data_IF_631809031374
#
_entry.id   IF_631809031374
#
_cell.length_a   1.000
_cell.length_b   1.000
_cell.length_c   1.000
_cell.angle_alpha   90.00
_cell.angle_beta   90.00
_cell.angle_gamma   90.00
#
_symmetry.space_group_name_H-M   'P 1'
#
loop_
_entity.id
_entity.type
_entity.pdbx_description
1 polymer ?
#
# COMPACT_ATOMS: atom_id res chain seq x y z
N UNK A 1 -19.16 -32.46 -13.25
CA UNK A 1 -18.76 -31.25 -13.25
C UNK A 1 -18.04 -30.74 -12.03
N UNK A 2 -16.95 -31.21 -11.92
CA UNK A 2 -16.11 -31.38 -10.36
C UNK A 2 -16.19 -29.85 -10.25
N UNK A 3 -16.63 -28.96 -8.73
CA UNK A 3 -16.67 -28.21 -8.15
C UNK A 3 -15.50 -27.92 -7.66
N UNK A 4 -14.47 -27.57 -7.96
CA UNK A 4 -13.02 -26.75 -6.91
C UNK A 4 -13.34 -26.09 -6.11
N UNK A 5 -13.53 -26.48 -4.88
CA UNK A 5 -13.41 -25.69 -3.88
C UNK A 5 -12.11 -25.05 -3.48
N UNK A 6 -12.10 -24.00 -4.28
CA UNK A 6 -10.92 -23.49 -3.35
C UNK A 6 -11.10 -23.11 -2.12
N UNK A 7 -10.68 -23.50 -1.39
CA UNK A 7 -10.04 -23.66 -0.18
C UNK A 7 -9.74 -22.26 0.30
N UNK A 8 -10.27 -21.56 1.19
CA UNK A 8 -9.93 -20.02 1.54
C UNK A 8 -8.95 -20.09 2.49
N UNK A 9 -7.67 -19.43 1.88
CA UNK A 9 -6.64 -19.07 3.19
C UNK A 9 -7.34 -17.75 3.81
N UNK A 10 -7.57 -18.40 5.03
CA UNK A 10 -7.70 -17.15 6.13
C UNK A 10 -6.44 -17.25 7.43
N UNK A 11 -5.40 -16.14 7.13
CA UNK A 11 -4.38 -15.91 7.52
C UNK A 11 -4.48 -14.50 8.08
N UNK A 12 -4.30 -14.19 9.77
CA UNK A 12 -4.37 -12.56 9.94
C UNK A 12 -2.88 -12.62 10.71
N UNK A 13 -2.06 -11.85 10.17
CA UNK A 13 -1.26 -11.20 10.74
C UNK A 13 -1.16 -10.35 11.81
N UNK A 14 -0.35 -10.58 12.87
CA UNK A 14 -0.16 -9.26 14.10
C UNK A 14 0.62 -8.77 14.20
N UNK A 15 1.26 -7.60 14.52
CA UNK A 15 2.54 -7.32 14.71
C UNK A 15 2.49 -6.98 16.38
N UNK A 16 3.31 -7.36 16.85
CA UNK A 16 4.03 -6.48 18.27
C UNK A 16 5.06 -6.04 18.42
N UNK A 17 5.47 -4.80 18.12
CA UNK A 17 6.74 -3.87 18.89
C UNK A 17 7.33 -4.59 19.94
N UNK A 18 8.56 -4.37 20.12
CA UNK A 18 9.25 -4.73 21.25
C UNK A 18 10.65 -3.56 20.99
N UNK A 19 10.45 -2.75 21.52
CA UNK A 19 12.10 -2.31 21.23
C UNK A 19 12.98 -2.68 22.96
N UNK A 20 14.06 -3.43 22.74
CA UNK A 20 14.74 -3.66 23.61
C UNK A 20 16.05 -2.33 23.59
N UNK A 21 16.05 -1.71 24.33
CA UNK A 21 17.38 -1.12 24.84
C UNK A 21 18.83 -2.57 24.93
N UNK A 22 20.12 -2.90 24.06
CA UNK A 22 20.52 -3.93 24.68
C UNK A 22 21.54 -3.00 25.30
N UNK A 23 22.26 -3.44 25.86
CA UNK A 23 23.12 -2.83 27.45
C UNK A 23 24.35 -2.37 26.58
N UNK A 24 24.18 -1.66 26.15
CA UNK A 24 25.32 -0.84 25.02
C UNK A 24 25.06 -0.20 24.09
N UNK A 25 24.92 1.09 24.23
CA UNK A 25 24.38 2.44 23.15
C UNK A 25 24.40 2.46 21.78
N UNK A 26 23.86 1.43 21.60
CA UNK A 26 23.20 1.12 19.97
C UNK A 26 22.03 0.11 19.93
N UNK A 27 20.75 1.06 19.35
CA UNK A 27 19.47 1.23 19.20
C UNK A 27 19.25 0.14 18.07
N UNK A 28 19.53 -1.11 18.38
CA UNK A 28 18.81 -1.94 17.33
C UNK A 28 17.56 -2.60 17.74
N UNK A 29 16.95 -2.11 16.65
CA UNK A 29 15.42 -2.48 17.29
C UNK A 29 14.80 -4.00 16.29
N UNK A 30 13.85 -4.26 16.12
CA UNK A 30 13.62 -5.56 15.66
C UNK A 30 11.84 -6.14 15.63
N UNK A 31 12.09 -6.39 14.21
CA UNK A 31 10.45 -6.22 13.91
C UNK A 31 9.94 -7.88 14.96
N UNK A 32 9.11 -8.27 14.95
CA UNK A 32 8.34 -9.74 15.37
C UNK A 32 6.99 -9.81 14.86
N UNK A 33 7.28 -11.01 14.26
CA UNK A 33 5.83 -11.79 13.23
C UNK A 33 5.09 -12.74 14.13
N UNK A 34 3.95 -12.98 13.26
CA UNK A 34 3.26 -14.23 14.31
C UNK A 34 2.51 -14.35 13.29
N UNK A 35 1.76 -16.00 12.59
CA UNK A 35 0.88 -16.10 11.97
C UNK A 35 -0.63 -16.77 13.18
N UNK A 36 -1.69 -16.46 12.53
CA UNK A 36 -2.92 -16.60 13.00
C UNK A 36 -3.74 -17.36 12.09
N UNK A 37 -4.38 -18.54 12.22
CA UNK A 37 -5.47 -19.08 11.43
C UNK A 37 -7.28 -18.06 11.98
N UNK A 38 -7.56 -18.30 10.68
CA UNK A 38 -9.32 -17.31 10.60
C UNK A 38 -9.56 -17.47 11.98
N UNK A 39 -9.44 -18.16 12.82
CA UNK A 39 -10.32 -18.41 13.76
C UNK A 39 -9.96 -17.39 15.16
N UNK A 40 -8.26 -17.21 14.61
CA UNK A 40 -7.43 -16.73 15.38
C UNK A 40 -6.42 -17.34 16.74
N UNK A 41 -6.79 -18.88 16.49
CA UNK A 41 -5.54 -19.34 16.68
C UNK A 41 -3.98 -19.11 16.67
N UNK A 42 -2.96 -19.05 17.06
CA UNK A 42 -1.56 -18.67 16.90
C UNK A 42 -1.47 -19.61 15.96
N UNK A 43 -0.74 -20.21 14.77
CA UNK A 43 0.01 -20.94 14.40
C UNK A 43 2.05 -21.14 14.82
N UNK A 44 2.29 -19.95 15.03
CA UNK A 44 3.49 -19.67 14.73
C UNK A 44 3.95 -19.57 16.39
N UNK A 45 5.03 -19.73 17.13
CA UNK A 45 5.19 -18.74 17.96
C UNK A 45 5.95 -17.24 17.21
N UNK A 46 6.64 -16.32 18.32
CA UNK A 46 6.76 -15.33 17.45
C UNK A 46 8.01 -15.51 16.79
N UNK A 47 8.25 -14.99 15.60
CA UNK A 47 9.68 -15.15 15.07
C UNK A 47 10.08 -13.60 14.47
N UNK A 48 11.36 -13.59 14.53
CA UNK A 48 11.90 -12.69 14.07
C UNK A 48 11.88 -12.09 12.64
N UNK A 49 11.55 -10.73 12.16
CA UNK A 49 11.25 -10.63 10.86
C UNK A 49 12.66 -9.78 10.53
N UNK A 50 13.72 -9.37 10.72
CA UNK A 50 14.46 -8.60 10.56
C UNK A 50 15.92 -8.84 11.46
N UNK A 51 17.05 -8.90 11.28
CA UNK A 51 18.50 -8.88 11.68
C UNK A 51 18.61 -7.70 12.36
N UNK A 52 19.05 -7.32 13.35
CA UNK A 52 18.94 -5.99 14.28
C UNK A 52 20.61 -5.41 13.74
N UNK A 53 20.94 -4.57 13.01
CA UNK A 53 21.59 -4.23 11.99
C UNK A 53 21.92 -2.55 13.13
N UNK A 54 21.61 -2.01 14.14
CA UNK A 54 21.88 -0.77 14.63
C UNK A 54 21.43 0.39 14.08
N UNK A 55 20.36 -0.33 13.41
CA UNK A 55 19.26 0.91 12.67
C UNK A 55 17.78 0.51 13.03
N UNK A 56 17.35 1.69 13.31
CA UNK A 56 15.73 1.70 13.72
C UNK A 56 14.65 1.47 12.75
N UNK A 57 13.70 0.33 13.06
CA UNK A 57 12.89 -0.19 12.15
C UNK A 57 11.62 0.22 12.39
N UNK A 58 10.04 0.52 11.27
CA UNK A 58 9.23 1.31 10.85
C UNK A 58 7.79 0.54 10.08
N UNK A 59 7.42 0.95 9.65
CA UNK A 59 6.31 1.37 8.63
C UNK A 59 6.28 0.40 7.98
N UNK A 60 6.12 -1.17 8.43
CA UNK A 60 6.13 -2.19 8.38
C UNK A 60 4.54 -2.61 7.65
N UNK A 61 4.58 -3.27 6.19
CA UNK A 61 3.50 -3.95 5.31
C UNK A 61 4.24 -5.18 5.25
N UNK A 62 2.76 -5.77 5.14
CA UNK A 62 2.81 -7.69 4.81
C UNK A 62 1.73 -7.72 3.49
N UNK A 63 2.66 -8.40 2.50
CA UNK A 63 1.61 -8.89 1.27
C UNK A 63 1.68 -10.43 1.41
N UNK A 64 0.46 -11.25 1.14
CA UNK A 64 0.59 -12.51 1.10
C UNK A 64 1.39 -12.82 -0.41
N UNK A 65 1.86 -13.82 -0.81
CA UNK A 65 2.27 -14.12 -2.17
C UNK A 65 1.89 -15.48 -2.09
N UNK A 66 0.30 -16.03 -2.98
CA UNK A 66 -0.26 -17.12 -2.62
C UNK A 66 -0.34 -17.94 -1.65
N UNK A 67 -0.81 -18.66 -1.35
CA UNK A 67 -0.98 -19.86 -0.23
C UNK A 67 -0.14 -19.67 0.86
N UNK A 68 0.99 -20.07 0.71
CA UNK A 68 2.19 -20.89 1.65
C UNK A 68 3.43 -19.14 2.07
N UNK A 69 3.30 -18.00 1.30
CA UNK A 69 4.19 -17.32 1.50
C UNK A 69 3.67 -15.77 1.98
N UNK A 70 4.62 -15.48 2.49
CA UNK A 70 4.20 -14.18 2.79
C UNK A 70 5.46 -13.11 2.39
N UNK A 71 5.69 -11.39 2.17
CA UNK A 71 6.82 -10.96 2.14
C UNK A 71 6.22 -9.62 3.24
N UNK A 72 7.48 -9.65 4.01
CA UNK A 72 7.19 -8.26 4.97
C UNK A 72 7.89 -7.04 4.51
N UNK A 73 7.71 -5.26 4.17
CA UNK A 73 8.33 -4.44 3.63
C UNK A 73 8.46 -3.46 5.33
N UNK A 74 9.85 -3.05 5.26
CA UNK A 74 9.41 -2.15 6.31
C UNK A 74 10.77 -0.94 5.91
N UNK A 75 10.44 0.16 6.74
CA UNK A 75 11.58 1.13 7.06
C UNK A 75 12.95 0.83 7.57
N UNK A 76 14.14 0.92 7.39
CA UNK A 76 15.19 0.81 8.51
C UNK A 76 15.66 2.19 8.11
N UNK A 77 15.82 2.91 9.03
CA UNK A 77 16.64 4.16 9.24
C UNK A 77 18.39 4.28 10.03
N UNK A 78 18.75 4.95 9.83
CA UNK A 78 19.79 4.95 9.99
C UNK A 78 20.51 6.27 9.93
N UNK A 79 20.57 7.06 11.27
CA UNK A 79 20.72 8.47 11.54
C UNK A 79 19.66 9.14 10.93
N UNK A 80 19.46 9.81 9.50
CA UNK A 80 19.05 10.83 9.00
C UNK A 80 18.65 10.05 7.32
N UNK A 81 18.99 8.70 7.50
CA UNK A 81 18.77 8.26 6.10
C UNK A 81 17.67 6.70 6.58
N UNK A 82 16.78 6.96 5.62
CA UNK A 82 15.84 5.99 5.78
C UNK A 82 16.04 4.66 3.84
N UNK A 83 16.26 3.65 4.32
CA UNK A 83 15.80 2.68 2.96
C UNK A 83 14.99 1.59 3.56
N UNK A 84 13.82 1.28 2.43
CA UNK A 84 12.91 0.35 2.53
C UNK A 84 13.54 -1.34 1.95
N UNK A 85 13.45 -2.11 3.14
CA UNK A 85 13.62 -3.47 3.27
C UNK A 85 12.68 -4.39 2.95
N UNK A 86 13.31 -5.82 2.59
CA UNK A 86 12.08 -6.57 2.50
C UNK A 86 12.74 -8.20 2.90
N UNK A 87 11.77 -8.61 3.18
CA UNK A 87 12.03 -10.43 3.57
C UNK A 87 11.02 -11.26 3.32
N UNK A 88 11.29 -12.73 2.32
CA UNK A 88 9.63 -13.19 2.52
C UNK A 88 10.09 -14.57 3.52
N UNK A 89 8.50 -14.38 3.52
CA UNK A 89 8.63 -16.04 4.63
C UNK A 89 7.68 -17.46 4.13
N UNK A 90 7.94 -18.16 4.73
CA UNK A 90 6.81 -19.56 4.52
C UNK A 90 5.27 -18.78 5.68
N UNK A 91 4.71 -19.37 4.91
CA UNK A 91 3.16 -19.33 5.92
C UNK A 91 3.55 -19.87 7.32
N UNK A 92 4.51 -20.61 7.87
CA UNK A 92 5.29 -21.12 8.91
C UNK A 92 5.84 -19.88 10.01
N UNK A 93 6.09 -18.59 9.13
CA UNK A 93 7.31 -17.79 9.11
C UNK A 93 8.51 -18.17 9.76
N UNK A 94 9.00 -19.01 9.17
CA UNK A 94 10.09 -19.32 8.61
C UNK A 94 11.15 -18.37 6.99
N UNK A 95 11.83 -17.87 7.06
CA UNK A 95 12.30 -17.12 6.08
C UNK A 95 12.48 -17.98 5.05
N UNK A 96 12.49 -17.80 4.01
CA UNK A 96 12.32 -18.61 2.64
C UNK A 96 13.80 -19.09 1.99
N UNK A 97 13.94 -20.01 2.49
CA UNK A 97 15.37 -20.61 2.47
C UNK A 97 16.56 -20.17 1.69
N UNK A 98 15.82 -19.63 -0.01
CA UNK A 98 16.44 -18.39 -1.25
C UNK A 98 17.33 -17.39 -0.46
N UNK A 99 16.46 -16.71 0.70
CA UNK A 99 17.09 -15.25 0.44
C UNK A 99 17.36 -15.24 2.40
N UNK A 100 18.40 -16.05 2.68
CA UNK A 100 19.10 -15.75 4.17
C UNK A 100 20.03 -13.90 4.38
N UNK A 101 19.19 -13.45 3.74
CA UNK A 101 19.50 -12.25 3.56
C UNK A 101 18.49 -11.27 3.80
N UNK A 102 17.89 -9.90 4.23
CA UNK A 102 17.20 -8.86 3.39
C UNK A 102 17.10 -8.14 2.33
N UNK A 103 16.21 -7.93 1.53
CA UNK A 103 17.07 -6.98 0.46
C UNK A 103 16.48 -5.57 0.61
N UNK A 104 17.48 -4.68 -0.29
CA UNK A 104 16.83 -3.45 -0.46
C UNK A 104 15.69 -3.11 -1.51
N UNK A 105 14.90 -2.54 -1.43
CA UNK A 105 13.44 -2.49 -2.38
C UNK A 105 13.60 -1.46 -3.43
N UNK A 106 14.22 -0.04 -3.28
CA UNK A 106 14.26 0.75 -3.96
C UNK A 106 15.94 1.02 -4.09
N UNK A 107 15.99 2.11 -4.98
CA UNK A 107 17.92 2.43 -5.80
C UNK A 107 18.23 3.44 -4.71
N UNK A 108 17.37 3.84 -4.35
CA UNK A 108 17.04 5.68 -3.78
C UNK A 108 16.50 5.16 -2.24
N UNK A 109 17.14 6.31 -1.11
CA UNK A 109 16.43 6.87 -0.25
C UNK A 109 15.31 6.84 -0.69
N UNK A 110 13.83 6.74 0.07
CA UNK A 110 12.82 6.98 0.12
C UNK A 110 12.51 7.94 1.29
N UNK A 111 11.66 8.62 1.72
CA UNK A 111 10.96 8.98 3.03
C UNK A 111 9.78 8.35 3.33
N UNK A 112 8.65 8.56 2.19
CA UNK A 112 7.55 7.92 2.81
C UNK A 112 6.89 6.44 1.88
N UNK A 113 6.27 5.97 2.68
CA UNK A 113 5.83 4.37 1.76
C UNK A 113 6.65 3.93 3.82
N UNK A 114 6.85 1.89 2.99
CA UNK A 114 6.11 1.34 2.18
C UNK A 114 5.01 1.16 1.67
N UNK A 115 4.09 0.64 1.00
CA UNK A 115 3.27 -0.09 0.36
C UNK A 115 3.45 -1.20 -0.39
N UNK A 116 2.15 -2.31 -0.38
CA UNK A 116 2.99 -3.32 -0.93
C UNK A 116 1.90 -4.39 -1.00
N UNK A 117 1.60 -4.76 -2.33
CA UNK A 117 0.68 -5.39 -2.90
C UNK A 117 1.64 -6.76 -3.50
N UNK A 118 0.88 -7.60 -3.53
CA UNK A 118 0.88 -8.84 -4.25
C UNK A 118 0.06 -9.21 -5.83
N UNK A 119 0.88 -9.71 -6.92
CA UNK A 119 1.02 -9.79 -8.18
C UNK A 119 0.43 -11.26 -8.92
N UNK A 120 0.01 -11.13 -9.50
CA UNK A 120 -0.16 -12.68 -10.26
C UNK A 120 0.17 -13.57 -9.23
N UNK A 121 -1.05 -13.61 -8.56
CA UNK A 121 -1.46 -14.51 -7.97
C UNK A 121 -0.42 -14.88 -6.73
N UNK A 122 0.53 -13.60 -6.71
CA UNK A 122 2.24 -14.20 -5.85
C UNK A 122 3.41 -14.19 -6.24
N UNK A 123 2.90 -14.60 -7.86
CA UNK A 123 4.04 -14.84 -8.21
C UNK A 123 5.42 -13.53 -8.52
N UNK A 124 4.53 -12.13 -7.90
CA UNK A 124 5.45 -10.87 -7.84
C UNK A 124 4.76 -10.26 -6.97
N UNK A 125 5.49 -8.89 -6.69
CA UNK A 125 4.82 -7.75 -5.67
C UNK A 125 5.35 -6.80 -6.17
N UNK A 126 4.56 -5.84 -5.74
CA UNK A 126 4.66 -4.19 -5.97
C UNK A 126 5.00 -3.40 -4.71
N UNK A 127 5.46 -2.52 -5.08
CA UNK A 127 6.03 -2.01 -3.49
C UNK A 127 6.12 -0.51 -4.37
N UNK A 128 5.29 0.20 -3.78
CA UNK A 128 5.17 1.98 -3.71
C UNK A 128 6.11 3.02 -2.37
N UNK A 129 7.17 4.05 -2.95
CA UNK A 129 7.49 4.80 -2.19
C UNK A 129 7.55 6.77 -2.69
N UNK A 130 8.02 7.29 -1.71
CA UNK A 130 7.97 8.45 -2.82
C UNK A 130 8.56 9.30 -1.60
N UNK A 131 9.80 10.62 -2.39
CA UNK A 131 10.24 11.33 -1.01
C UNK A 131 10.15 12.80 -1.10
N UNK A 132 10.52 13.60 -0.30
CA UNK A 132 9.75 15.40 -0.65
C UNK A 132 10.09 15.71 -1.76
N UNK A 133 11.41 15.77 -2.30
CA UNK A 133 12.46 16.34 -3.07
C UNK A 133 12.10 15.96 -4.33
N UNK A 134 11.59 14.86 -4.82
CA UNK A 134 10.76 15.00 -5.84
C UNK A 134 9.36 14.14 -6.29
N UNK A 135 8.85 15.04 -7.18
CA UNK A 135 7.59 15.15 -7.34
C UNK A 135 7.23 13.51 -8.08
N UNK A 136 8.07 12.62 -7.57
CA UNK A 136 8.33 11.52 -8.30
C UNK A 136 7.89 9.98 -7.52
N UNK A 137 6.64 9.63 -7.44
CA UNK A 137 5.96 8.51 -7.15
C UNK A 137 6.67 7.47 -7.31
N UNK A 138 7.54 6.40 -6.78
CA UNK A 138 8.36 5.30 -7.15
C UNK A 138 7.92 4.22 -7.12
N UNK A 139 7.72 2.95 -8.18
CA UNK A 139 6.95 2.07 -8.06
C UNK A 139 8.17 0.73 -8.20
N UNK A 140 8.25 -0.37 -7.59
CA UNK A 140 9.73 -1.25 -8.06
C UNK A 140 8.53 -2.37 -7.70
N UNK A 141 8.68 -3.23 -8.84
CA UNK A 141 8.31 -4.72 -9.00
C UNK A 141 9.07 -5.53 -8.95
N UNK A 142 8.56 -6.55 -8.52
CA UNK A 142 9.66 -7.76 -7.58
C UNK A 142 8.86 -9.30 -7.56
N UNK A 143 9.94 -10.36 -8.09
CA UNK A 143 9.82 -11.39 -8.13
C UNK A 143 9.46 -11.96 -7.09
N UNK A 144 8.96 -12.90 -6.57
CA UNK A 144 8.51 -13.93 -4.91
C UNK A 144 9.22 -14.42 -4.74
N UNK A 145 9.69 -14.60 -5.61
CA UNK A 145 10.72 -16.39 -5.49
C UNK A 145 12.32 -15.54 -5.17
N UNK A 146 13.12 -14.88 -5.95
CA UNK A 146 14.51 -13.92 -5.34
C UNK A 146 13.99 -12.63 -5.71
N UNK A 147 13.01 -11.96 -4.85
CA UNK A 147 13.05 -10.39 -4.80
C UNK A 147 14.05 -9.66 -5.67
N UNK A 148 14.12 -10.13 -6.71
CA UNK A 148 14.75 -9.20 -7.88
C UNK A 148 13.62 -8.07 -8.61
N UNK A 149 14.57 -7.23 -8.61
CA UNK A 149 13.74 -6.23 -9.49
C UNK A 149 13.26 -6.70 -10.72
N UNK A 150 12.31 -6.89 -10.98
CA UNK A 150 11.43 -6.76 -12.52
C UNK A 150 11.49 -5.40 -13.02
N UNK A 151 12.14 -5.34 -14.12
CA UNK A 151 12.47 -4.14 -14.99
C UNK A 151 13.46 -2.75 -14.20
N UNK A 152 12.98 -1.71 -14.73
CA UNK A 152 13.21 -0.35 -13.96
C UNK A 152 12.28 0.18 -12.70
N UNK A 153 12.65 1.08 -11.84
CA UNK A 153 12.08 1.46 -11.42
C UNK A 153 11.28 2.62 -11.73
N UNK A 154 9.91 2.64 -11.90
CA UNK A 154 9.01 3.49 -12.75
C UNK A 154 8.21 4.81 -12.17
N UNK A 155 8.05 5.92 -12.64
CA UNK A 155 7.26 6.94 -12.09
C UNK A 155 5.75 6.57 -12.07
N UNK A 156 5.01 6.87 -11.48
CA UNK A 156 3.48 6.57 -11.22
C UNK A 156 3.09 7.77 -12.15
N UNK A 157 3.78 9.09 -11.85
CA UNK A 157 2.70 10.40 -11.90
C UNK A 157 4.00 10.72 -13.34
N UNK A 158 3.40 12.33 -13.88
CA UNK A 158 3.78 12.84 -14.73
C UNK A 158 4.47 14.08 -13.91
N UNK A 159 5.61 13.99 -14.05
CA UNK A 159 6.56 15.39 -13.10
C UNK A 159 5.49 16.72 -13.85
N UNK A 160 4.65 17.39 -13.11
CA UNK A 160 4.24 18.64 -13.11
C UNK A 160 5.62 19.95 -13.11
N UNK A 161 5.28 20.46 -13.93
CA UNK A 161 6.25 21.91 -13.69
C UNK A 161 6.03 22.20 -12.29
N UNK A 162 4.93 22.40 -11.53
CA UNK A 162 4.19 22.70 -10.34
C UNK A 162 4.92 21.94 -9.30
N UNK A 163 6.00 22.35 -8.62
CA UNK A 163 6.68 21.51 -7.28
C UNK A 163 5.71 21.18 -6.48
N UNK A 164 4.40 20.72 -6.86
CA UNK A 164 3.37 20.09 -6.04
C UNK A 164 4.19 18.92 -5.41
N UNK A 165 3.85 19.01 -3.90
CA UNK A 165 4.08 18.24 -2.83
C UNK A 165 3.13 17.26 -3.04
N UNK A 166 3.82 16.47 -3.97
CA UNK A 166 3.21 14.80 -3.90
C UNK A 166 3.32 13.98 -2.20
N UNK A 167 2.16 13.15 -1.68
CA UNK A 167 2.09 13.37 -0.52
C UNK A 167 1.01 12.26 -0.59
N UNK A 168 1.24 11.15 0.30
CA UNK A 168 0.18 10.18 0.42
C UNK A 168 -0.38 8.96 -0.22
N UNK A 169 0.58 8.28 -1.07
CA UNK A 169 0.21 7.64 -2.19
C UNK A 169 -0.56 6.22 -1.60
N UNK A 170 -0.71 5.57 -2.32
CA UNK A 170 -1.67 4.14 -1.91
C UNK A 170 -1.17 3.18 -3.50
N UNK A 171 -1.61 2.03 -3.27
CA UNK A 171 -2.05 1.10 -4.14
C UNK A 171 -2.68 -0.01 -3.72
N UNK A 172 -3.33 -0.48 -5.26
CA UNK A 172 -3.72 -1.94 -4.88
C UNK A 172 -3.82 -2.58 -6.20
N UNK A 173 -3.97 -3.94 -6.25
CA UNK A 173 -4.68 -4.56 -7.29
C UNK A 173 -6.11 -4.51 -7.95
N UNK A 174 -5.97 -5.10 -9.23
CA UNK A 174 -7.25 -5.40 -9.53
C UNK A 174 -7.24 -6.60 -10.57
N UNK A 175 -8.17 -6.67 -11.35
CA UNK A 175 -7.58 -7.71 -12.50
C UNK A 175 -7.08 -9.10 -12.33
N UNK A 176 -7.86 -9.80 -11.43
CA UNK A 176 -7.11 -11.19 -10.63
C UNK A 176 -5.49 -10.79 -10.60
N UNK A 177 -5.28 -9.28 -10.29
CA UNK A 177 -3.84 -9.16 -9.64
C UNK A 177 -2.84 -8.84 -10.91
N UNK A 178 -3.25 -8.68 -12.38
CA UNK A 178 -2.77 -8.44 -12.90
C UNK A 178 -2.70 -6.85 -13.77
N UNK A 179 -3.18 -5.95 -12.72
CA UNK A 179 -2.79 -4.67 -12.66
C UNK A 179 -2.93 -4.00 -11.50
N UNK A 180 -1.94 -3.00 -11.14
CA UNK A 180 -1.91 -2.28 -10.55
C UNK A 180 -2.42 -0.56 -10.66
N UNK A 181 -3.40 -0.34 -9.70
CA UNK A 181 -3.89 0.75 -9.29
C UNK A 181 -3.30 1.36 -8.26
N UNK A 182 -2.91 2.37 -8.39
CA UNK A 182 -2.37 3.21 -7.69
C UNK A 182 -2.67 4.85 -7.31
N UNK A 183 -2.41 5.32 -6.43
CA UNK A 183 -3.36 6.81 -6.02
C UNK A 183 -2.63 7.94 -5.24
N UNK A 184 -2.53 9.08 -5.11
CA UNK A 184 -1.97 9.82 -4.50
C UNK A 184 -2.62 11.79 -4.72
N UNK A 185 -2.38 12.58 -3.86
CA UNK A 185 -2.79 13.47 -3.95
C UNK A 185 -1.64 14.77 -4.90
N UNK A 186 -2.43 15.61 -5.15
CA UNK A 186 -1.71 16.98 -6.23
C UNK A 186 -1.74 17.64 -5.72
N UNK A 187 -1.19 19.23 -5.80
CA UNK A 187 -1.42 20.62 -4.94
C UNK A 187 -1.43 21.30 -6.60
N UNK A 188 -2.62 21.72 -6.69
CA UNK A 188 -3.21 23.20 -7.91
C UNK A 188 -2.52 24.54 -7.15
N UNK A 189 -1.17 25.33 -7.74
CA UNK A 189 -1.27 26.41 -7.75
C UNK A 189 -1.58 27.73 -8.09
N UNK A 190 -2.76 26.80 -9.50
CA UNK A 190 -3.67 28.28 -10.11
C UNK A 190 -4.70 28.43 -9.13
N UNK A 191 -5.16 27.06 -8.69
CA UNK A 191 -6.47 27.64 -8.01
C UNK A 191 -6.39 26.71 -6.56
N UNK A 192 -4.89 27.21 -5.97
CA UNK A 192 -4.73 26.82 -4.47
C UNK A 192 -5.83 25.33 -4.24
N UNK A 193 -5.63 24.41 -4.60
CA UNK A 193 -6.38 23.38 -4.04
C UNK A 193 -5.36 21.93 -4.51
N UNK A 194 -5.71 21.02 -3.07
CA UNK A 194 -5.43 19.69 -2.97
C UNK A 194 -6.23 18.90 -3.78
N UNK A 195 -5.92 18.31 -4.73
CA UNK A 195 -6.62 17.05 -5.41
C UNK A 195 -6.33 15.60 -5.64
N UNK A 196 -7.74 14.65 -5.55
CA UNK A 196 -6.93 13.02 -5.98
C UNK A 196 -6.55 12.82 -7.48
N UNK A 197 -5.60 12.14 -7.54
CA UNK A 197 -4.82 11.73 -9.28
C UNK A 197 -4.59 10.07 -8.70
N UNK A 198 -5.18 9.13 -9.64
CA UNK A 198 -4.73 8.04 -9.84
C UNK A 198 -4.64 7.66 -11.32
N UNK A 199 -3.42 6.57 -11.65
CA UNK A 199 -2.88 6.37 -13.04
C UNK A 199 -2.86 4.26 -12.77
N UNK A 200 -2.78 3.66 -14.13
CA UNK A 200 -2.21 2.44 -13.86
C UNK A 200 -1.72 1.71 -14.99
N UNK A 201 -1.28 0.70 -14.29
CA UNK A 201 -0.37 0.04 -15.08
C UNK A 201 -0.31 -1.98 -14.99
N UNK A 202 -0.16 -2.08 -15.98
CA UNK A 202 -0.04 -3.63 -15.93
C UNK A 202 1.25 -4.36 -15.23
N UNK A 203 1.14 -5.17 -14.77
CA UNK A 203 2.04 -6.25 -13.89
C UNK A 203 3.36 -6.20 -13.97
N UNK A 204 3.70 -5.59 -15.32
CA UNK A 204 5.30 -5.31 -15.75
C UNK A 204 5.59 -4.24 -15.51
N UNK A 205 4.75 -2.67 -15.12
CA UNK A 205 4.83 -1.60 -14.84
C UNK A 205 4.33 -0.80 -16.61
N UNK A 206 4.24 -1.80 -17.19
CA UNK A 206 3.89 -0.55 -18.38
C UNK A 206 2.27 -0.32 -18.05
N UNK A 207 2.34 1.39 -18.96
CA UNK A 207 1.45 2.48 -18.10
C UNK A 207 0.11 1.99 -19.14
N UNK A 208 -1.03 1.36 -19.16
CA UNK A 208 -2.25 1.17 -19.73
C UNK A 208 -2.86 2.41 -19.34
N UNK A 209 -2.70 3.12 -18.61
CA UNK A 209 -4.03 4.34 -18.64
C UNK A 209 -3.01 5.91 -18.21
N UNK A 210 -3.19 6.66 -18.58
CA UNK A 210 -2.24 7.60 -18.07
C UNK A 210 -3.07 8.38 -16.74
N UNK A 211 -2.30 9.44 -15.99
CA UNK A 211 -2.75 9.90 -14.97
C UNK A 211 -4.39 10.33 -15.24
N UNK A 212 -5.08 10.27 -14.60
CA UNK A 212 -6.59 10.97 -14.24
C UNK A 212 -6.90 11.13 -13.11
N UNK A 213 -7.86 12.77 -13.09
CA UNK A 213 -8.33 13.19 -11.90
C UNK A 213 -9.59 12.34 -11.55
N UNK A 214 -9.21 11.94 -10.23
CA UNK A 214 -10.34 11.28 -9.12
C UNK A 214 -11.44 12.84 -8.46
N UNK A 215 -10.85 13.69 -8.11
CA UNK A 215 -11.78 14.88 -7.57
C UNK A 215 -11.84 16.01 -8.24
N UNK A 216 -12.69 16.74 -8.53
CA UNK A 216 -13.10 18.05 -8.91
C UNK A 216 -12.20 19.12 -8.56
N UNK A 217 -12.15 20.44 -9.18
CA UNK A 217 -11.96 21.55 -9.00
C UNK A 217 -13.36 22.22 -7.70
N UNK A 218 -13.88 21.66 -6.68
CA UNK A 218 -14.55 22.36 -5.99
C UNK A 218 -14.27 23.72 -4.83
N UNK A 219 -12.96 23.91 -4.86
CA UNK A 219 -12.49 24.66 -3.67
C UNK A 219 -12.15 24.30 -2.23
N UNK A 220 -12.25 22.70 -2.08
CA UNK A 220 -11.73 21.78 -1.04
C UNK A 220 -10.46 21.12 -1.34
N UNK A 221 -9.66 21.30 -0.35
CA UNK A 221 -8.43 20.35 -0.39
C UNK A 221 -8.94 19.13 0.06
N UNK A 222 -8.85 17.88 -0.90
CA UNK A 222 -8.88 16.35 -0.82
C UNK A 222 -7.38 15.79 -0.98
N UNK A 223 -6.88 15.49 -0.06
CA UNK A 223 -5.89 14.49 0.44
C UNK A 223 -6.14 13.43 1.16
N UNK A 224 -4.79 12.26 1.28
CA UNK A 224 -4.86 11.19 2.07
C UNK A 224 -5.62 9.84 1.13
N UNK A 225 -5.46 9.87 -0.11
CA UNK A 225 -6.20 8.92 -0.84
C UNK A 225 -5.51 7.40 -0.48
N UNK A 226 -6.97 6.58 -0.47
CA UNK A 226 -6.26 4.88 -0.27
C UNK A 226 -7.09 4.84 -1.05
N UNK A 227 -6.69 3.26 -2.03
CA UNK A 227 -7.39 2.74 -2.61
C UNK A 227 -7.59 1.22 -2.66
N UNK A 228 -8.69 0.18 -2.55
CA UNK A 228 -9.05 -0.85 -2.60
C UNK A 228 -9.31 -1.39 -3.96
N UNK A 229 -9.08 -2.68 -4.77
CA UNK A 229 -9.56 -3.93 -5.58
C UNK A 229 -10.54 -3.86 -5.13
N UNK A 230 -11.46 -3.84 -6.13
CA UNK A 230 -13.17 -5.09 -5.46
C UNK A 230 -13.29 -6.42 -6.50
N UNK A 231 -13.63 -7.40 -6.35
CA UNK A 231 -13.88 -8.13 -7.08
C UNK A 231 -15.21 -8.33 -7.26
N UNK A 232 -15.94 -7.84 -8.01
CA UNK A 232 -17.22 -7.60 -8.12
C UNK A 232 -17.35 -8.72 -9.42
N UNK A 233 -18.16 -9.67 -9.82
CA UNK A 233 -19.01 -10.35 -11.01
C UNK A 233 -18.57 -9.84 -12.34
N UNK A 234 -17.89 -10.22 -13.74
CA UNK A 234 -17.69 -9.95 -14.51
C UNK A 234 -16.91 -8.42 -15.23
N UNK A 235 -16.39 -7.64 -14.12
CA UNK A 235 -15.33 -6.16 -14.53
C UNK A 235 -14.82 -5.72 -13.36
N UNK A 236 -13.58 -5.74 -13.15
CA UNK A 236 -12.78 -5.39 -11.50
C UNK A 236 -12.87 -3.80 -11.44
N UNK A 237 -13.47 -3.54 -10.58
CA UNK A 237 -14.17 -2.20 -10.05
C UNK A 237 -12.97 -2.10 -8.70
N UNK A 238 -12.64 -0.81 -8.19
CA UNK A 238 -12.13 -0.21 -7.50
C UNK A 238 -12.59 0.74 -6.73
N UNK A 239 -12.70 1.25 -5.22
CA UNK A 239 -12.89 2.31 -4.72
C UNK A 239 -11.97 2.92 -4.33
N UNK A 240 -11.83 4.41 -4.57
CA UNK A 240 -11.10 5.40 -4.01
C UNK A 240 -11.71 6.28 -3.12
N UNK A 241 -11.06 6.27 -1.76
CA UNK A 241 -11.34 6.96 -0.67
C UNK A 241 -10.60 8.11 -0.55
N UNK A 242 -10.75 9.14 0.09
CA UNK A 242 -10.01 10.40 0.50
C UNK A 242 -10.76 11.03 1.46
N UNK A 243 -10.01 11.54 2.18
CA UNK A 243 -9.86 12.90 3.57
C UNK A 243 -10.50 14.53 2.63
N UNK A 244 -11.45 15.17 2.61
CA UNK A 244 -11.79 16.63 2.26
C UNK A 244 -12.38 17.48 3.33
N UNK A 245 -11.89 18.15 3.00
CA UNK A 245 -12.74 18.98 3.94
C UNK A 245 -14.10 20.22 3.73
N UNK A 246 -14.69 19.53 2.44
CA UNK A 246 -15.79 19.57 1.87
C UNK A 246 -17.00 19.97 2.63
N UNK A 247 -17.71 20.62 2.80
CA UNK A 247 -19.09 21.22 4.00
C UNK A 247 -18.62 21.09 5.58
N UNK A 248 -17.25 21.49 5.03
CA UNK A 248 -16.53 21.24 7.01
C UNK A 248 -16.08 23.19 7.57
N UNK A 249 -16.73 23.65 8.13
CA UNK A 249 -16.27 25.02 9.10
C UNK A 249 -14.61 24.41 9.26
N UNK A 250 -14.05 23.93 10.41
CA UNK A 250 -13.11 23.19 10.62
C UNK A 250 -12.52 22.08 10.67
N UNK A 251 -12.62 21.22 9.51
CA UNK A 251 -12.27 19.41 9.74
C UNK A 251 -12.15 18.67 8.41
N UNK A 252 -12.03 17.32 8.32
CA UNK A 252 -12.04 16.93 7.44
C UNK A 252 -13.13 15.53 7.79
N UNK A 253 -13.68 15.24 6.30
CA UNK A 253 -14.31 14.11 5.77
C UNK A 253 -14.37 13.18 5.24
N UNK A 254 -14.56 11.57 5.24
CA UNK A 254 -14.00 10.62 4.55
C UNK A 254 -15.29 10.39 3.56
N UNK A 255 -14.51 10.49 1.99
CA UNK A 255 -15.01 10.67 1.40
C UNK A 255 -14.70 9.15 0.29
N UNK A 256 -15.30 8.85 -0.88
CA UNK A 256 -15.35 7.90 -1.82
C UNK A 256 -15.54 8.18 -3.35
N UNK A 257 -15.35 7.19 -3.93
CA UNK A 257 -15.95 7.09 -5.04
C UNK A 257 -15.57 5.65 -5.86
N UNK A 258 -16.60 5.09 -6.64
CA UNK A 258 -16.26 3.67 -7.27
C UNK A 258 -16.03 4.19 -8.47
N UNK A 259 -14.64 2.80 -8.66
CA UNK A 259 -14.27 3.35 -10.57
C UNK A 259 -14.42 1.75 -10.83
N UNK A 260 -14.93 1.57 -12.39
CA UNK A 260 -15.09 0.58 -13.12
C UNK A 260 -13.69 0.64 -13.90
N UNK A 261 -12.59 -0.40 -14.10
CA UNK A 261 -11.28 -0.68 -15.15
C UNK A 261 -12.04 -0.08 -16.37
N UNK A 262 -11.35 0.76 -17.17
CA UNK A 262 -10.21 1.15 -16.28
C UNK A 262 -10.30 2.52 -15.61
N UNK A 263 -11.12 3.10 -16.44
CA UNK A 263 -11.40 4.34 -15.58
C UNK A 263 -12.77 5.37 -15.39
N UNK A 264 -13.82 3.92 -15.63
CA UNK A 264 -15.21 4.62 -15.48
C UNK A 264 -15.81 5.04 -14.27
N UNK A 265 -15.97 5.54 -13.66
CA UNK A 265 -17.08 6.36 -12.74
C UNK A 265 -18.28 5.78 -12.43
N UNK A 266 -18.63 5.24 -11.25
CA UNK A 266 -19.69 4.45 -11.14
C UNK A 266 -20.94 5.15 -9.66
N UNK A 267 -21.57 5.67 -9.99
CA UNK A 267 -22.43 6.59 -9.37
C UNK A 267 -21.58 8.17 -8.91
N UNK A 268 -21.80 8.43 -7.84
CA UNK A 268 -21.41 9.58 -7.76
C UNK A 268 -21.06 9.75 -6.32
N UNK A 269 -19.59 10.49 -5.68
CA UNK A 269 -19.05 10.59 -5.17
C UNK A 269 -20.29 10.66 -3.26
N UNK A 270 -19.68 9.70 -2.47
CA UNK A 270 -20.50 9.44 -1.98
C UNK A 270 -19.70 9.81 -0.42
N UNK A 271 -20.55 10.38 0.66
CA UNK A 271 -19.41 10.87 2.18
C UNK A 271 -19.48 9.48 3.14
N UNK A 272 -18.61 9.18 3.73
CA UNK A 272 -18.46 7.55 4.17
C UNK A 272 -19.06 7.86 5.84
N UNK A 273 -18.37 9.16 6.79
CA UNK A 273 -18.50 9.79 7.84
C UNK A 273 -19.84 10.77 7.89
N UNK A 274 -20.51 10.49 9.02
CA UNK A 274 -21.88 11.31 9.06
C UNK A 274 -21.55 12.47 10.07
N UNK A 275 -20.12 12.57 10.94
CA UNK A 275 -19.51 13.14 12.36
C UNK A 275 -18.73 13.84 12.19
N UNK A 276 -18.63 15.08 12.47
CA UNK A 276 -17.15 16.06 12.18
C UNK A 276 -15.75 15.68 12.81
N UNK A 277 -14.81 15.41 11.97
CA UNK A 277 -13.30 14.70 13.02
C UNK A 277 -12.18 16.60 12.32
N UNK A 278 -11.65 16.80 13.37
CA UNK A 278 -10.75 17.74 13.52
C UNK A 278 -9.23 17.14 12.60
N UNK A 279 -9.20 18.53 11.71
CA UNK A 279 -8.20 18.06 10.89
C UNK A 279 -7.04 17.02 10.45
N UNK A 280 -6.14 16.92 12.14
CA UNK A 280 -4.38 16.50 12.06
C UNK A 280 -4.22 14.71 12.33
N UNK A 281 -5.41 14.31 12.42
CA UNK A 281 -5.21 13.12 12.27
C UNK A 281 -6.89 11.78 11.80
N UNK A 282 -7.44 12.49 10.70
CA UNK A 282 -7.95 11.49 9.92
C UNK A 282 -7.59 10.40 8.88
N UNK A 283 -7.10 8.98 9.67
CA UNK A 283 -6.43 7.92 9.19
C UNK A 283 -8.03 7.02 8.70
N UNK A 284 -8.29 7.01 7.62
CA UNK A 284 -8.72 5.85 6.82
C UNK A 284 -8.89 4.59 6.57
N UNK A 285 -8.82 3.68 6.05
CA UNK A 285 -8.60 2.33 5.43
C UNK A 285 -9.95 1.90 4.83
N UNK A 286 -9.65 1.72 3.45
CA UNK A 286 -10.92 0.66 3.14
C UNK A 286 -10.38 -1.04 3.04
N UNK A 287 -11.18 -2.06 3.00
CA UNK A 287 -11.11 -3.16 2.93
C UNK A 287 -12.13 -4.05 1.85
N UNK A 288 -11.87 -4.65 0.79
CA UNK A 288 -12.72 -5.30 0.24
C UNK A 288 -13.46 -6.51 0.99
N UNK A 289 -14.70 -6.98 0.83
CA UNK A 289 -15.43 -8.21 1.49
C UNK A 289 -14.97 -9.45 0.66
N UNK A 290 -13.67 -10.63 0.85
CA UNK A 290 -13.87 -11.41 0.28
C UNK A 290 -15.12 -12.43 -0.64
N UNK A 291 -14.92 -12.53 -2.38
CA UNK A 291 -15.98 -12.73 -2.87
C UNK A 291 -17.55 -11.92 -2.90
N UNK A 292 -17.15 -10.50 -2.28
CA UNK A 292 -18.85 -9.86 -2.29
C UNK A 292 -18.42 -8.35 -3.27
N UNK A 293 -19.60 -8.03 -3.84
CA UNK A 293 -19.54 -6.45 -4.26
C UNK A 293 -19.41 -6.01 -3.05
N UNK A 294 -19.42 -6.25 -1.76
CA UNK A 294 -19.37 -5.05 -0.91
C UNK A 294 -17.93 -5.07 -0.38
N UNK A 295 -17.55 -3.84 0.72
CA UNK A 295 -16.37 -3.82 1.19
C UNK A 295 -16.78 -2.50 2.14
N UNK A 296 -15.73 -2.08 3.33
CA UNK A 296 -16.02 -1.63 4.34
C UNK A 296 -14.72 0.03 4.43
N UNK A 297 -15.14 0.46 4.79
CA UNK A 297 -14.57 1.64 5.36
C UNK A 297 -14.28 2.10 6.53
N UNK A 298 -13.06 2.39 7.22
CA UNK A 298 -12.62 2.87 8.62
C UNK A 298 -12.21 3.87 8.91
#
# INVERSE_FOLDING_TARGET
MKLIEYQKVKWILVFLFFNFFLKSDQLASWIAGRVYDGEGNTLTSIFQVNTPSGKTVGKQQVAGLGEKRFVIVWEATELQSSVFMGQAFTENGTEYQKYQNEVTIFSKTLRYGPKVVSLLGGERFAVIGHNDDSSLLTIQILESDNITRVGREFGANSPSNDLALLRNCDLCTIMNEEKLVYVWYNYNATVEQKYINAQISDSDGNLLQSEFQVTEFDGTDHIDPRVTGLKSGSGDYYVITWASNKNQEDGYGVFGQILQYPNTFVGEIFQVNTEQTKAETLIHQSAALPNSSQFVIT
#
